data_IF_178160201818
#
_entry.id   IF_178160201818
#
_cell.length_a   1.000
_cell.length_b   1.000
_cell.length_c   1.000
_cell.angle_alpha   90.00
_cell.angle_beta   90.00
_cell.angle_gamma   90.00
#
_symmetry.space_group_name_H-M   'P 1'
#
loop_
_entity.id
_entity.type
_entity.pdbx_description
1 polymer ?
#
# COMPACT_ATOMS: atom_id res chain seq x y z
N UNK A 1 -16.13 4.21 -1.68
CA UNK A 1 -14.79 3.65 -2.57
C UNK A 1 -14.40 1.83 -2.04
N UNK A 2 -14.68 0.75 -2.97
CA UNK A 2 -13.94 -0.24 -2.08
C UNK A 2 -12.09 -0.45 -1.72
N UNK A 3 -11.83 0.13 -0.57
CA UNK A 3 -10.16 -0.19 -0.34
C UNK A 3 -9.04 -1.41 -1.01
N UNK A 4 -9.74 -2.41 -1.58
CA UNK A 4 -9.39 -3.54 -2.36
C UNK A 4 -9.35 -3.30 -3.45
N UNK A 5 -10.56 -2.29 -4.64
CA UNK A 5 -10.58 -2.06 -5.90
C UNK A 5 -9.37 -0.72 -5.78
N UNK A 6 -8.80 -0.25 -4.89
CA UNK A 6 -8.08 0.91 -4.67
C UNK A 6 -6.41 0.13 -4.94
N UNK A 7 -6.01 -0.83 -4.11
CA UNK A 7 -5.23 -1.19 -4.10
C UNK A 7 -4.89 -2.09 -5.07
N UNK A 8 -5.85 -2.78 -5.95
CA UNK A 8 -5.66 -3.80 -7.09
C UNK A 8 -5.20 -2.55 -8.61
N UNK A 9 -5.65 -1.07 -8.28
CA UNK A 9 -4.93 -0.55 -8.80
C UNK A 9 -3.42 -0.07 -8.90
N UNK A 10 -3.31 0.26 -7.67
CA UNK A 10 -1.88 0.78 -7.49
C UNK A 10 -1.25 -0.13 -7.64
N UNK A 11 -1.28 -1.84 -7.25
CA UNK A 11 -0.35 -2.69 -7.45
C UNK A 11 -0.15 -3.12 -9.56
N UNK A 12 -1.63 -2.64 -10.15
CA UNK A 12 -1.11 -2.80 -11.23
C UNK A 12 -0.16 -1.81 -11.79
N UNK A 13 -0.28 -0.31 -11.30
CA UNK A 13 0.30 0.92 -11.69
C UNK A 13 1.92 0.60 -11.36
N UNK A 14 2.34 0.28 -9.85
CA UNK A 14 3.18 -0.11 -9.56
C UNK A 14 4.41 -0.97 -10.24
N UNK A 15 3.18 -2.31 -11.10
CA UNK A 15 4.10 -2.73 -11.53
C UNK A 15 4.25 -4.53 -10.66
N UNK A 16 3.80 -4.41 -9.36
CA UNK A 16 4.33 -5.06 -8.63
C UNK A 16 4.09 -6.92 -9.06
N UNK A 17 5.49 -7.67 -9.03
CA UNK A 17 4.92 -9.10 -9.19
C UNK A 17 4.71 -9.70 -8.87
N UNK A 18 4.51 -11.42 -8.58
CA UNK A 18 3.71 -11.97 -8.15
C UNK A 18 4.01 -12.60 -6.77
N UNK A 19 5.71 -12.37 -6.98
CA UNK A 19 6.31 -12.96 -6.21
C UNK A 19 6.93 -11.75 -5.34
N UNK A 20 6.57 -10.51 -5.00
CA UNK A 20 6.73 -9.50 -4.70
C UNK A 20 5.72 -9.20 -3.47
N UNK A 21 5.74 -8.67 -2.39
CA UNK A 21 5.26 -8.41 -1.36
C UNK A 21 4.60 -6.40 -1.63
N UNK A 22 3.38 -5.66 -1.50
CA UNK A 22 3.26 -4.21 -1.62
C UNK A 22 2.63 -4.16 0.11
N UNK A 23 3.51 -3.21 0.47
CA UNK A 23 3.35 -3.24 1.80
C UNK A 23 2.30 -1.44 2.00
N UNK A 24 1.48 -0.76 2.33
CA UNK A 24 0.56 0.16 2.44
C UNK A 24 0.46 0.95 3.99
N UNK A 25 1.41 1.83 4.70
CA UNK A 25 0.87 1.83 5.60
C UNK A 25 -0.40 3.19 5.31
N UNK A 26 -1.41 3.48 6.30
CA UNK A 26 -2.61 4.42 6.23
C UNK A 26 -2.84 4.28 8.28
N UNK A 27 -3.48 5.54 7.81
CA UNK A 27 -4.44 5.93 9.12
C UNK A 27 -5.46 5.39 9.54
N UNK A 28 -5.61 4.88 10.40
CA UNK A 28 -7.00 3.81 10.78
C UNK A 28 -7.89 4.66 11.84
N UNK A 29 -8.94 5.67 11.39
CA UNK A 29 -9.48 6.51 12.20
C UNK A 29 -10.01 5.85 13.09
N UNK A 30 -10.93 4.51 13.05
CA UNK A 30 -11.49 4.01 13.86
C UNK A 30 -10.36 3.66 15.50
N UNK A 31 -9.55 3.26 15.27
CA UNK A 31 -8.28 2.88 16.26
C UNK A 31 -7.11 4.13 16.82
N UNK A 32 -7.02 4.89 15.95
CA UNK A 32 -6.26 6.32 16.01
C UNK A 32 -5.49 5.86 16.02
N UNK A 33 -4.91 4.99 15.09
CA UNK A 33 -3.30 4.65 14.87
C UNK A 33 -3.05 4.00 13.59
N UNK A 34 -1.51 4.09 13.15
CA UNK A 34 -1.35 3.68 11.77
C UNK A 34 -1.02 2.29 11.88
N UNK A 35 -1.68 1.27 10.60
CA UNK A 35 -1.74 0.37 10.40
C UNK A 35 -1.14 -0.12 9.08
N UNK A 36 -0.36 -1.22 8.69
CA UNK A 36 0.18 -1.52 7.73
C UNK A 36 -0.93 -2.60 6.99
N UNK A 37 -0.99 -2.02 5.46
CA UNK A 37 -1.77 -3.13 4.65
C UNK A 37 -0.96 -4.18 3.92
N UNK A 38 -0.59 -5.02 4.27
CA UNK A 38 0.29 -6.33 3.58
C UNK A 38 -0.38 -6.84 2.35
N UNK A 39 -0.24 -6.54 1.24
CA UNK A 39 -1.28 -7.08 0.38
C UNK A 39 0.16 -8.41 -0.65
N UNK A 40 -0.37 -9.53 -1.21
CA UNK A 40 0.45 -10.16 -2.03
C UNK A 40 -0.71 -11.20 -2.96
N UNK A 41 -0.21 -11.31 -3.81
CA UNK A 41 -0.74 -12.46 -5.32
C UNK A 41 -0.76 -13.54 -4.56
N UNK A 42 -2.09 -14.11 -5.01
CA UNK A 42 -2.46 -15.15 -4.34
C UNK A 42 -3.43 -15.75 -5.69
N UNK A 43 -3.24 -17.36 -5.95
CA UNK A 43 -4.23 -17.38 -7.35
C UNK A 43 -5.77 -17.06 -6.90
N UNK A 44 -6.14 -17.14 -6.23
CA UNK A 44 -7.40 -16.49 -6.07
C UNK A 44 -7.62 -14.82 -6.17
N UNK A 45 -6.14 -14.05 -6.57
CA UNK A 45 -5.96 -12.55 -6.43
C UNK A 45 -5.32 -11.88 -5.51
N UNK A 46 -5.63 -10.91 -5.33
CA UNK A 46 -4.86 -9.95 -3.93
C UNK A 46 -5.52 -10.26 -3.04
N UNK A 47 -4.39 -11.15 -1.67
CA UNK A 47 -5.14 -11.11 -0.49
C UNK A 47 -4.42 -9.68 0.14
N UNK A 48 -4.98 -9.20 1.13
CA UNK A 48 -4.45 -7.99 2.11
C UNK A 48 -4.65 -8.63 3.75
N UNK A 49 -3.78 -8.28 4.01
CA UNK A 49 -3.58 -8.47 5.65
C UNK A 49 -3.48 -7.08 6.33
N UNK A 50 -4.37 -7.11 7.60
CA UNK A 50 -3.80 -5.73 8.25
C UNK A 50 -2.77 -6.20 9.11
N UNK A 51 -2.00 -5.09 9.62
CA UNK A 51 -1.45 -5.55 11.04
C UNK A 51 -0.77 -3.86 11.66
N UNK A 52 -0.48 -4.10 12.89
CA UNK A 52 -0.99 -2.71 13.81
C UNK A 52 1.09 -2.47 13.72
N UNK A 53 1.87 -3.10 13.17
CA UNK A 53 3.17 -2.82 12.92
C UNK A 53 3.75 -3.20 11.69
N UNK A 54 5.17 -2.75 11.49
CA UNK A 54 5.63 -3.16 10.35
C UNK A 54 5.87 -4.72 10.04
N UNK A 55 5.34 -5.07 9.17
CA UNK A 55 5.87 -6.67 8.81
C UNK A 55 7.13 -6.89 8.94
N UNK A 56 7.50 -8.31 9.70
CA UNK A 56 8.84 -8.54 9.33
C UNK A 56 8.56 -9.53 8.20
N UNK A 57 9.13 -9.35 7.17
CA UNK A 57 9.13 -9.87 6.15
C UNK A 57 10.38 -10.79 5.75
N UNK A 58 10.51 -12.39 5.79
CA UNK A 58 10.99 -13.31 5.55
C UNK A 58 12.26 -12.69 4.87
N UNK A 59 13.70 -13.67 5.02
CA UNK A 59 15.01 -13.31 3.82
C UNK A 59 14.60 -13.84 2.61
N UNK A 60 14.82 -12.09 1.78
CA UNK A 60 14.60 -12.84 0.33
C UNK A 60 13.24 -12.21 -0.32
N UNK A 61 12.63 -11.80 0.47
CA UNK A 61 11.21 -11.36 -0.40
C UNK A 61 11.05 -9.65 -0.45
N UNK A 62 11.41 -9.31 -2.12
CA UNK A 62 11.59 -8.71 -2.79
C UNK A 62 9.81 -7.79 -1.74
N UNK A 63 10.06 -6.61 -1.65
CA UNK A 63 8.83 -5.53 -1.26
C UNK A 63 8.84 -4.10 -2.22
N UNK A 64 7.46 -3.80 -1.93
CA UNK A 64 7.48 -2.41 -2.60
C UNK A 64 6.38 -1.83 -1.06
N UNK A 65 6.69 -0.28 -1.06
CA UNK A 65 6.28 0.45 0.33
C UNK A 65 5.52 1.91 0.00
N UNK A 66 4.39 2.03 0.34
CA UNK A 66 3.54 3.20 0.18
C UNK A 66 3.76 3.60 1.57
N UNK A 67 4.39 4.70 1.46
CA UNK A 67 3.63 5.88 2.83
C UNK A 67 3.47 7.11 2.67
N UNK A 68 2.72 7.43 1.34
CA UNK A 68 2.17 8.20 1.28
C UNK A 68 1.10 9.19 2.39
N UNK A 69 1.34 10.38 2.59
CA UNK A 69 0.74 11.46 3.63
C UNK A 69 -0.75 12.36 2.68
N UNK A 70 -1.30 12.54 3.53
CA UNK A 70 -2.34 13.75 3.27
C UNK A 70 -1.88 15.33 3.96
N UNK A 71 -2.57 16.13 3.28
CA UNK A 71 -2.39 17.84 3.60
C UNK A 71 -2.34 17.66 5.28
N UNK A 72 -3.33 17.09 6.20
CA UNK A 72 -3.20 16.95 7.45
C UNK A 72 -1.59 16.16 8.22
N UNK A 73 -0.87 15.17 7.04
CA UNK A 73 0.12 14.12 7.71
C UNK A 73 -0.18 13.43 7.99
N UNK A 74 -1.35 12.89 7.99
CA UNK A 74 -1.59 11.44 8.30
C UNK A 74 -1.47 10.38 7.21
N UNK A 75 -1.05 9.34 6.97
CA UNK A 75 -0.99 8.00 6.17
C UNK A 75 -2.20 8.15 5.49
N UNK A 76 -2.17 7.77 3.88
CA UNK A 76 -2.93 7.71 3.32
C UNK A 76 -3.29 6.45 2.48
N UNK A 77 -3.91 5.63 2.28
CA UNK A 77 -4.02 4.78 1.15
C UNK A 77 -4.22 5.70 -0.19
N UNK A 78 -3.01 6.40 -1.10
CA UNK A 78 -3.06 7.44 -2.38
C UNK A 78 -4.37 6.45 -3.29
N UNK A 79 -4.91 7.75 -4.23
CA UNK A 79 -4.82 6.81 -5.81
C UNK A 79 -3.81 6.67 -6.38
N UNK A 80 -4.29 5.99 -7.46
CA UNK A 80 -3.03 6.02 -8.91
C UNK A 80 -2.25 7.60 -9.09
N UNK A 81 -3.76 8.42 -9.51
CA UNK A 81 -3.87 9.84 -9.83
C UNK A 81 -3.02 10.63 -8.91
N UNK A 82 -3.09 10.38 -7.79
CA UNK A 82 -2.27 11.28 -6.56
C UNK A 82 -0.61 10.62 -6.66
N UNK A 83 -0.21 9.13 -6.91
CA UNK A 83 1.10 8.64 -7.01
C UNK A 83 1.65 9.51 -8.45
N UNK A 84 0.96 9.78 -9.23
CA UNK A 84 1.10 9.61 -10.67
C UNK A 84 1.70 11.59 -10.84
N UNK A 85 0.79 12.35 -9.44
CA UNK A 85 1.16 13.61 -9.67
C UNK A 85 2.56 14.08 -8.44
N UNK A 86 2.61 13.07 -7.55
CA UNK A 86 3.48 12.87 -6.88
C UNK A 86 5.06 12.92 -7.28
N UNK A 87 4.76 11.69 -8.31
CA UNK A 87 5.94 11.84 -9.18
C UNK A 87 6.43 12.88 -10.44
N UNK A 88 5.20 13.53 -10.58
CA UNK A 88 5.35 14.55 -11.83
C UNK A 88 6.22 15.94 -10.77
N UNK A 89 5.83 15.81 -9.35
CA UNK A 89 6.34 17.13 -8.89
C UNK A 89 7.94 17.00 -8.46
N UNK A 90 8.48 15.36 -8.21
CA UNK A 90 9.33 15.70 -8.06
C UNK A 90 10.43 15.76 -9.18
N UNK A 91 10.40 16.56 -9.83
CA UNK A 91 10.71 16.72 -11.24
C UNK A 91 11.29 18.28 -11.22
#
# INVERSE_FOLDING_TARGET
MNTIFKIQQIWQYLGVQDDEILIIRHYNDSDKKDEFLIVESTPDGLNVTTTNSMPELGIGKSFQMIQQRDSSGRFIIPSVAQLIQDKVSDY
#
